data_IF_643388155910
#
_entry.id   IF_643388155910
#
_cell.length_a   1.000
_cell.length_b   1.000
_cell.length_c   1.000
_cell.angle_alpha   90.00
_cell.angle_beta   90.00
_cell.angle_gamma   90.00
#
_symmetry.space_group_name_H-M   'P 1'
#
loop_
_entity.id
_entity.type
_entity.pdbx_description
1 polymer ?
#
# COMPACT_ATOMS: atom_id res chain seq x y z
N UNK A 1 -2.38 1.45 23.54
CA UNK A 1 -1.03 1.81 23.54
C UNK A 1 -0.79 2.12 22.04
N UNK A 2 -0.87 3.65 21.54
CA UNK A 2 -0.41 4.00 20.26
C UNK A 2 0.98 4.01 19.61
N UNK A 3 0.77 3.07 18.69
CA UNK A 3 2.31 2.81 18.03
C UNK A 3 2.85 4.20 17.94
N UNK A 4 3.84 5.21 18.31
CA UNK A 4 4.30 6.07 17.96
C UNK A 4 4.70 5.99 17.02
N UNK A 5 3.87 6.74 15.52
CA UNK A 5 3.58 6.74 14.12
C UNK A 5 4.97 7.45 13.37
N UNK A 6 5.72 7.74 13.62
CA UNK A 6 6.87 8.79 13.13
C UNK A 6 7.20 7.98 11.55
N UNK A 7 7.69 6.65 11.99
CA UNK A 7 8.21 6.33 10.17
C UNK A 7 6.90 5.47 9.48
N UNK A 8 5.79 5.97 9.72
CA UNK A 8 5.15 5.43 8.48
C UNK A 8 4.59 6.79 7.61
N UNK A 9 5.19 8.07 7.96
CA UNK A 9 4.48 9.05 7.39
C UNK A 9 5.65 9.50 6.20
N UNK A 10 7.40 9.19 6.32
CA UNK A 10 8.19 9.12 5.58
C UNK A 10 8.01 7.84 4.41
N UNK A 11 7.54 6.68 4.89
CA UNK A 11 7.31 5.69 4.22
C UNK A 11 5.97 6.16 3.24
N UNK A 12 5.18 6.44 3.53
CA UNK A 12 3.90 6.84 2.76
C UNK A 12 4.36 8.06 1.85
N UNK A 13 5.42 8.90 2.27
CA UNK A 13 6.15 10.18 1.63
C UNK A 13 6.87 9.04 0.33
N UNK A 14 7.71 8.32 0.24
CA UNK A 14 8.05 7.47 -0.47
C UNK A 14 7.40 6.78 -1.68
N UNK A 15 6.51 5.99 -1.10
CA UNK A 15 5.34 5.47 -1.74
C UNK A 15 4.57 6.61 -2.50
N UNK A 16 4.14 7.38 -2.24
CA UNK A 16 3.35 8.49 -3.35
C UNK A 16 4.96 8.73 -4.23
N UNK A 17 5.93 9.55 -4.04
CA UNK A 17 6.93 9.74 -4.84
C UNK A 17 7.19 8.56 -5.46
N UNK A 18 7.69 7.02 -5.10
CA UNK A 18 8.00 6.22 -6.36
C UNK A 18 6.46 6.17 -7.56
N UNK A 19 5.61 5.59 -7.01
CA UNK A 19 4.49 6.26 -7.27
C UNK A 19 4.41 7.01 -8.84
N UNK A 20 4.57 8.66 -8.58
CA UNK A 20 4.21 9.58 -9.00
C UNK A 20 5.54 9.33 -10.47
N UNK A 21 6.83 8.85 -9.91
CA UNK A 21 7.73 8.34 -10.95
C UNK A 21 7.44 7.27 -11.75
N UNK A 22 6.99 6.21 -10.96
CA UNK A 22 6.53 5.69 -12.27
C UNK A 22 5.31 5.70 -12.97
N UNK A 23 4.62 6.88 -12.70
CA UNK A 23 3.54 7.26 -13.83
C UNK A 23 4.04 7.75 -15.00
N UNK A 24 4.96 9.04 -14.16
CA UNK A 24 5.36 9.26 -15.10
C UNK A 24 6.69 9.00 -16.32
N UNK A 25 6.91 7.94 -15.65
CA UNK A 25 7.93 7.30 -16.89
C UNK A 25 7.33 6.02 -17.94
N UNK A 26 5.75 5.94 -17.19
CA UNK A 26 5.19 4.95 -17.79
C UNK A 26 4.08 5.69 -19.08
N UNK A 27 3.49 7.06 -18.39
CA UNK A 27 2.90 7.73 -18.96
C UNK A 27 3.65 8.50 -20.57
N UNK A 28 4.86 8.63 -20.46
CA UNK A 28 6.14 8.73 -21.20
C UNK A 28 6.45 7.78 -22.26
N UNK A 29 6.36 6.30 -21.70
CA UNK A 29 6.43 5.22 -22.91
C UNK A 29 4.55 4.87 -23.37
N UNK A 30 3.81 5.41 -23.09
CA UNK A 30 2.62 5.01 -23.51
C UNK A 30 2.23 5.88 -24.81
N UNK A 31 2.80 7.56 -24.31
CA UNK A 31 2.42 8.47 -25.38
C UNK A 31 3.52 8.53 -26.84
N UNK A 32 4.84 7.27 -26.60
CA UNK A 32 5.49 7.32 -27.87
C UNK A 32 4.65 5.87 -28.71
N UNK A 33 4.52 4.98 -27.75
CA UNK A 33 3.73 3.66 -28.39
C UNK A 33 2.85 3.38 -27.56
N UNK A 34 1.37 3.05 -28.13
CA UNK A 34 0.39 3.03 -27.32
C UNK A 34 -0.27 1.44 -27.27
N UNK A 35 0.66 0.42 -27.31
CA UNK A 35 0.08 -0.82 -27.49
C UNK A 35 0.75 -1.73 -26.52
N UNK A 36 0.62 -1.39 -25.28
CA UNK A 36 1.17 -2.56 -24.19
C UNK A 36 0.25 -2.71 -23.16
N UNK A 37 -0.37 -3.34 -22.77
CA UNK A 37 -1.16 -3.88 -21.65
C UNK A 37 -0.09 -3.64 -20.22
N UNK A 38 0.99 -4.20 -20.13
CA UNK A 38 1.84 -4.07 -19.17
C UNK A 38 2.03 -3.23 -18.86
N UNK A 39 2.52 -1.84 -19.68
CA UNK A 39 2.70 -0.43 -19.45
C UNK A 39 1.63 0.47 -19.02
N UNK A 40 0.14 0.05 -19.55
CA UNK A 40 -0.76 0.78 -18.88
C UNK A 40 -1.37 0.00 -17.34
N UNK A 41 -0.80 -1.25 -17.40
CA UNK A 41 -0.97 -1.83 -15.80
C UNK A 41 -0.26 -0.91 -14.62
N UNK A 42 1.30 -0.41 -15.34
CA UNK A 42 1.87 -0.02 -14.39
C UNK A 42 1.20 1.31 -14.54
N UNK A 43 1.13 2.10 -15.35
CA UNK A 43 0.46 3.48 -15.37
C UNK A 43 -0.59 3.55 -14.81
N UNK A 44 -1.52 2.39 -14.18
CA UNK A 44 -2.56 2.26 -13.70
C UNK A 44 -2.53 2.35 -12.07
N UNK A 45 -1.21 1.21 -11.99
CA UNK A 45 -0.66 1.14 -10.36
C UNK A 45 0.02 2.60 -9.90
N UNK A 46 0.57 3.58 -10.98
CA UNK A 46 1.11 4.41 -10.26
C UNK A 46 -0.47 5.60 -10.25
N UNK A 47 -1.30 5.50 -10.96
CA UNK A 47 -2.84 6.51 -9.98
C UNK A 47 -3.54 5.48 -9.01
N UNK A 48 -3.55 4.49 -9.15
CA UNK A 48 -3.70 3.63 -8.25
C UNK A 48 -3.20 4.50 -6.31
N UNK A 49 -2.16 4.19 -7.09
CA UNK A 49 -1.44 4.14 -5.86
C UNK A 49 -1.43 5.75 -5.53
N UNK A 50 -0.82 6.89 -5.73
CA UNK A 50 -0.82 8.02 -6.17
C UNK A 50 -2.20 8.72 -5.28
N UNK A 51 -3.60 7.90 -5.94
CA UNK A 51 -4.35 8.88 -6.15
C UNK A 51 -5.42 7.90 -4.96
N UNK A 52 -5.68 7.59 -4.48
CA UNK A 52 -5.86 5.78 -4.09
C UNK A 52 -6.04 5.75 -3.43
N UNK A 53 -4.64 4.86 -3.10
CA UNK A 53 -4.90 3.77 -1.89
C UNK A 53 -3.79 4.70 -1.02
N UNK A 54 -2.53 5.52 -1.74
CA UNK A 54 -1.88 6.44 -0.45
C UNK A 54 -3.21 7.48 0.26
N UNK A 55 -3.65 7.86 0.05
CA UNK A 55 -4.80 9.43 0.45
C UNK A 55 -5.83 8.40 1.49
N UNK A 56 -6.08 7.17 1.04
CA UNK A 56 -7.01 6.24 1.88
C UNK A 56 -6.28 5.63 3.03
N UNK A 57 -5.01 5.44 2.88
CA UNK A 57 -4.33 5.20 3.77
C UNK A 57 -3.68 5.87 4.75
N UNK A 58 -3.83 7.32 4.80
CA UNK A 58 -3.22 8.24 5.47
C UNK A 58 -5.09 8.84 6.06
N UNK A 59 -5.64 9.09 5.44
CA UNK A 59 -7.09 9.81 6.13
C UNK A 59 -7.58 9.01 6.84
N UNK A 60 -8.10 7.46 6.05
CA UNK A 60 -9.05 6.62 7.13
C UNK A 60 -8.73 6.22 8.35
N UNK A 61 -7.15 6.36 8.93
CA UNK A 61 -6.53 6.23 10.43
C UNK A 61 -7.74 7.78 11.28
N UNK A 62 -7.48 8.74 10.95
CA UNK A 62 -8.01 10.13 11.41
C UNK A 62 -9.71 10.01 11.14
N UNK A 63 -10.11 9.95 10.02
CA UNK A 63 -11.86 10.32 10.59
C UNK A 63 -12.24 8.88 10.43
N UNK A 64 -11.98 8.02 10.50
CA UNK A 64 -12.88 6.73 10.77
C UNK A 64 -12.51 5.86 11.35
N UNK A 65 -11.80 6.03 12.47
CA UNK A 65 -11.43 4.76 13.30
C UNK A 65 -12.51 3.89 13.43
N UNK A 66 -13.71 4.08 13.71
CA UNK A 66 -14.70 2.83 13.80
C UNK A 66 -15.15 2.08 12.01
N UNK A 67 -15.41 2.90 11.66
CA UNK A 67 -14.55 2.70 9.82
C UNK A 67 -13.61 1.66 9.42
N UNK A 68 -12.55 1.91 9.74
CA UNK A 68 -11.40 1.75 9.66
C UNK A 68 -11.22 0.30 10.11
N UNK A 69 -12.16 -1.06 9.90
CA UNK A 69 -12.24 -2.51 9.87
C UNK A 69 -10.94 -2.94 9.99
N UNK A 70 -10.57 -3.60 11.10
CA UNK A 70 -9.36 -4.20 11.40
C UNK A 70 -8.52 -4.97 10.24
N UNK A 71 -9.58 -4.95 9.11
CA UNK A 71 -9.22 -5.65 7.93
C UNK A 71 -8.96 -4.75 6.43
N UNK A 72 -9.84 -3.86 6.31
CA UNK A 72 -9.74 -3.00 5.36
C UNK A 72 -8.59 -2.63 4.95
N UNK A 73 -7.67 -1.63 6.06
CA UNK A 73 -6.32 -0.86 6.00
C UNK A 73 -5.55 -2.14 5.54
N UNK A 74 -5.12 -3.37 5.86
CA UNK A 74 -4.31 -4.37 5.52
C UNK A 74 -4.56 -4.93 4.17
N UNK A 75 -6.08 -5.12 3.73
CA UNK A 75 -6.82 -5.42 2.55
C UNK A 75 -6.09 -4.68 1.16
N UNK A 76 -6.03 -3.44 1.62
CA UNK A 76 -5.62 -2.44 0.45
C UNK A 76 -3.96 -2.21 0.70
N UNK A 77 -3.48 -2.18 1.63
CA UNK A 77 -2.05 -2.79 1.74
C UNK A 77 -1.60 -3.75 0.60
N UNK A 78 -2.53 -5.06 1.41
CA UNK A 78 -2.02 -6.26 -0.01
C UNK A 78 -2.44 -6.39 -1.29
N UNK A 79 -3.63 -5.38 -1.29
CA UNK A 79 -3.88 -5.62 -2.70
C UNK A 79 -2.92 -4.44 -4.01
N UNK A 80 -2.56 -3.63 -2.84
CA UNK A 80 -1.18 -2.67 -3.64
C UNK A 80 -0.33 -3.51 -3.55
N UNK A 81 0.38 -4.32 -2.59
CA UNK A 81 1.34 -5.02 -2.87
C UNK A 81 1.22 -5.91 -3.73
N UNK A 82 0.50 -6.77 -4.27
CA UNK A 82 0.20 -7.82 -5.59
C UNK A 82 0.45 -7.23 -6.79
N UNK A 83 -0.53 -5.91 -6.78
CA UNK A 83 -0.35 -4.76 -8.03
C UNK A 83 0.83 -5.04 -8.20
N UNK A 84 1.81 -4.05 -7.38
CA UNK A 84 3.09 -4.05 -7.93
C UNK A 84 4.08 -4.82 -7.96
N UNK A 85 3.75 -6.21 -7.36
CA UNK A 85 4.61 -7.20 -7.77
C UNK A 85 3.92 -7.94 -8.90
N UNK A 86 3.13 -8.05 -9.52
CA UNK A 86 2.81 -8.28 -11.03
C UNK A 86 3.18 -7.46 -11.79
N UNK A 87 2.73 -6.42 -11.34
CA UNK A 87 3.52 -5.20 -12.36
C UNK A 87 5.29 -4.81 -12.84
N UNK A 88 5.89 -4.58 -11.67
CA UNK A 88 7.41 -4.94 -11.95
C UNK A 88 7.61 -6.04 -12.33
N UNK A 89 7.22 -6.82 -12.17
CA UNK A 89 8.13 -8.67 -12.72
C UNK A 89 7.16 -8.63 -14.15
N UNK A 90 5.94 -8.20 -14.61
CA UNK A 90 5.75 -8.74 -16.08
C UNK A 90 6.64 -7.02 -16.65
N UNK A 91 6.71 -6.08 -16.46
CA UNK A 91 7.43 -5.30 -16.80
C UNK A 91 8.96 -5.82 -17.30
N UNK A 92 9.67 -5.90 -16.20
CA UNK A 92 11.16 -6.92 -16.26
C UNK A 92 11.13 -8.10 -17.00
N UNK A 93 9.93 -8.85 -18.00
CA UNK A 93 9.65 -10.08 -19.03
C UNK A 93 9.73 -9.54 -19.99
N UNK A 94 9.00 -8.33 -20.00
CA UNK A 94 9.03 -7.51 -21.00
C UNK A 94 10.06 -6.65 -21.81
N UNK A 95 11.14 -6.76 -20.93
CA UNK A 95 11.97 -5.56 -21.80
C UNK A 95 13.32 -6.57 -22.07
N UNK A 96 14.08 -6.36 -22.56
CA UNK A 96 14.87 -6.93 -23.67
C UNK A 96 15.93 -6.79 -22.53
N UNK A 97 17.24 -7.87 -22.42
CA UNK A 97 18.48 -7.34 -21.90
C UNK A 97 18.93 -6.24 -21.47
N UNK A 98 19.50 -5.63 -20.81
CA UNK A 98 20.06 -4.09 -20.25
C UNK A 98 21.45 -4.01 -21.44
N UNK A 99 21.97 -4.31 -22.06
CA UNK A 99 23.44 -4.08 -23.01
C UNK A 99 22.77 -3.94 -24.14
N UNK A 100 20.89 -4.05 -24.81
CA UNK A 100 20.66 -3.98 -25.90
C UNK A 100 19.26 -2.74 -25.51
N UNK A 101 19.18 -2.07 -24.51
CA UNK A 101 18.29 -0.91 -24.09
C UNK A 101 19.10 0.06 -24.10
N UNK A 102 19.11 0.78 -25.28
CA UNK A 102 19.59 1.70 -25.78
C UNK A 102 18.65 3.20 -25.87
N UNK A 103 17.56 3.17 -25.94
CA UNK A 103 16.52 4.31 -26.32
C UNK A 103 15.56 4.84 -25.33
N UNK A 104 14.94 5.80 -25.21
CA UNK A 104 14.63 6.88 -24.32
C UNK A 104 13.83 5.60 -23.40
N UNK A 105 12.59 4.95 -24.27
CA UNK A 105 11.68 4.74 -23.98
C UNK A 105 12.03 3.32 -22.98
N UNK A 106 12.96 2.75 -23.35
CA UNK A 106 13.41 1.05 -23.20
C UNK A 106 14.15 1.52 -21.87
N UNK A 107 15.08 3.09 -21.66
CA UNK A 107 15.63 3.06 -20.07
C UNK A 107 14.54 3.76 -19.15
N UNK A 108 13.20 4.30 -19.93
CA UNK A 108 12.50 4.89 -18.92
C UNK A 108 11.47 3.60 -18.29
N UNK A 109 11.50 2.56 -18.90
CA UNK A 109 10.72 1.31 -18.39
C UNK A 109 11.92 0.27 -17.41
N UNK A 110 12.73 0.70 -17.86
CA UNK A 110 14.02 -0.30 -16.93
C UNK A 110 13.73 0.51 -15.39
N UNK A 111 14.23 2.09 -15.49
CA UNK A 111 13.60 2.68 -14.62
C UNK A 111 12.21 2.10 -13.23
N UNK A 112 11.32 2.25 -14.53
CA UNK A 112 10.30 1.99 -13.56
C UNK A 112 9.88 0.31 -13.47
N UNK A 113 10.92 -0.44 -13.55
CA UNK A 113 10.58 -1.77 -13.08
C UNK A 113 11.38 -1.03 -11.89
N UNK A 114 12.81 -0.73 -11.45
CA UNK A 114 13.28 -0.42 -10.34
C UNK A 114 12.65 0.31 -9.52
N UNK A 115 11.81 1.21 -9.87
CA UNK A 115 11.26 2.17 -8.70
C UNK A 115 9.59 1.23 -8.57
N UNK A 116 9.22 0.20 -9.25
CA UNK A 116 8.59 -0.38 -9.11
C UNK A 116 8.57 -1.74 -8.12
N UNK A 117 9.71 -2.14 -8.35
CA UNK A 117 10.30 -3.04 -7.19
C UNK A 117 10.67 -3.15 -5.58
N UNK A 118 10.70 -1.30 -5.66
CA UNK A 118 11.19 -0.81 -3.93
C UNK A 118 9.72 -0.28 -4.04
N UNK A 119 9.02 0.01 -4.58
CA UNK A 119 7.71 -0.10 -4.12
C UNK A 119 6.53 -1.11 -3.61
N UNK A 120 7.15 -2.61 -4.19
CA UNK A 120 6.32 -3.47 -4.34
C UNK A 120 7.09 -3.77 -2.46
N UNK A 121 8.05 -3.80 -2.33
CA UNK A 121 9.10 -3.91 -1.16
C UNK A 121 8.70 -3.01 0.34
N UNK A 122 8.34 -1.66 -0.15
CA UNK A 122 8.00 -0.96 0.97
C UNK A 122 6.31 -1.49 1.46
N UNK A 123 5.47 -1.61 -0.23
CA UNK A 123 4.11 -2.24 0.07
C UNK A 123 4.11 -3.54 1.13
N UNK A 124 5.30 -4.37 0.59
CA UNK A 124 5.54 -5.69 1.53
C UNK A 124 5.36 -5.13 2.94
N UNK A 125 6.74 -4.48 3.53
CA UNK A 125 6.96 -3.91 4.61
C UNK A 125 5.98 -3.98 5.68
N UNK A 126 4.87 -2.48 4.69
CA UNK A 126 3.96 -1.91 5.70
C UNK A 126 2.38 -3.12 5.72
N UNK A 127 2.38 -4.04 4.50
CA UNK A 127 1.37 -4.83 4.48
C UNK A 127 1.86 -5.91 6.00
N UNK A 128 3.06 -6.48 6.24
CA UNK A 128 3.13 -7.30 7.47
C UNK A 128 3.52 -6.43 8.81
N UNK A 129 3.15 -5.12 8.60
CA UNK A 129 3.37 -4.36 9.87
C UNK A 129 1.66 -4.16 10.38
N UNK A 130 1.06 -3.98 9.11
CA UNK A 130 -0.56 -3.65 9.31
C UNK A 130 -1.23 -5.13 9.61
N UNK A 131 -0.39 -6.58 9.32
CA UNK A 131 -0.69 -7.61 9.32
C UNK A 131 -0.56 -8.09 11.28
N UNK A 132 0.52 -7.58 11.47
CA UNK A 132 0.98 -7.95 12.98
C UNK A 132 0.08 -7.25 13.83
N UNK A 133 -0.04 -5.54 13.40
CA UNK A 133 -1.19 -4.91 14.33
C UNK A 133 -2.39 -5.45 14.37
N UNK A 134 -2.77 -6.26 13.09
CA UNK A 134 -3.92 -6.77 12.79
C UNK A 134 -4.49 -8.50 13.63
N UNK A 135 -3.25 -8.93 13.73
CA UNK A 135 -3.30 -9.46 14.65
C UNK A 135 -3.32 -9.04 16.52
N UNK A 136 -2.74 -8.41 16.97
CA UNK A 136 -2.24 -7.82 18.27
C UNK A 136 -3.42 -7.50 18.90
N UNK A 137 -4.15 -6.43 18.45
CA UNK A 137 -5.60 -5.80 19.16
C UNK A 137 -6.70 -6.85 19.01
N UNK A 138 -6.63 -7.33 18.20
CA UNK A 138 -7.72 -8.60 18.15
C UNK A 138 -7.80 -9.70 19.40
N UNK A 139 -6.50 -9.78 20.09
CA UNK A 139 -6.17 -10.66 21.71
C UNK A 139 -6.49 -9.76 22.97
N UNK A 140 -6.75 -8.47 22.79
CA UNK A 140 -6.97 -7.73 23.32
C UNK A 140 -8.80 -7.86 24.17
N UNK A 141 -9.65 -8.26 22.87
CA UNK A 141 -10.96 -8.02 23.28
C UNK A 141 -11.61 -9.33 23.65
N UNK A 142 -10.60 -10.21 24.12
CA UNK A 142 -11.40 -11.74 24.87
C UNK A 142 -11.65 -11.49 26.34
N UNK A 143 -10.93 -10.83 26.75
CA UNK A 143 -10.85 -10.74 28.00
C UNK A 143 -11.53 -9.66 29.40
N UNK A 144 -12.46 -8.97 28.64
CA UNK A 144 -13.36 -8.24 29.51
C UNK A 144 -14.66 -8.67 29.39
N UNK A 145 -14.99 -10.10 29.87
CA UNK A 145 -16.45 -10.15 30.30
C UNK A 145 -15.90 -10.40 31.83
N UNK A 146 -15.82 -9.73 32.59
CA UNK A 146 -15.96 -10.07 33.98
C UNK A 146 -17.49 -9.29 34.48
N UNK A 147 -18.27 -9.60 34.86
CA UNK A 147 -19.75 -9.60 35.10
C UNK A 147 -19.11 -8.56 36.61
N UNK A 148 -19.87 -7.42 35.94
CA UNK A 148 -19.41 -6.57 36.98
C UNK A 148 -20.76 -6.79 38.93
N UNK A 149 -20.26 -7.31 39.90
CA UNK A 149 -20.78 -7.47 40.73
C UNK A 149 -22.04 -6.57 41.01
N UNK A 150 -23.32 -7.27 41.30
CA UNK A 150 -24.84 -6.21 41.15
C UNK A 150 -24.84 -6.09 42.65
N UNK A 151 -24.47 -4.90 43.04
CA UNK A 151 -24.20 -4.15 44.48
C UNK A 151 -26.05 -3.88 44.24
N UNK A 152 -26.63 -4.61 45.07
CA UNK A 152 -28.16 -4.61 45.29
C UNK A 152 -27.90 -3.73 46.33
N UNK A 153 -28.14 -2.52 46.36
CA UNK A 153 -28.31 -1.73 47.85
C UNK A 153 -30.05 -1.86 47.63
N UNK A 154 -30.26 -2.92 49.11
CA UNK A 154 -32.02 -2.93 49.50
C UNK A 154 -31.76 -1.79 50.49
N UNK A 155 -32.48 -0.60 50.87
CA UNK A 155 -32.57 0.26 51.32
C UNK A 155 -34.18 -0.13 51.61
N UNK A 156 -34.30 -0.44 52.91
CA UNK A 156 -35.95 -0.74 53.13
C UNK A 156 -36.27 0.27 54.92
N UNK A 157 -37.31 1.05 54.54
CA UNK A 157 -37.82 1.82 55.52
C UNK A 157 -38.05 3.53 55.46
#
# INVERSE_FOLDING_TARGET
MALNFPWIYPVRVAQVAFAIIVLGLTAYAVSVVRWSDTVNFMLFNGVWTAFVATPYLALAPVFFPQLAHRFVIPAVEIITMIFWFAGFIALGVLLPSPDYCHWGQCRALQAATVFGSFEWALFLATSIVAILGALRSGGHSTNSTKPAPQTTTHIGV
#
